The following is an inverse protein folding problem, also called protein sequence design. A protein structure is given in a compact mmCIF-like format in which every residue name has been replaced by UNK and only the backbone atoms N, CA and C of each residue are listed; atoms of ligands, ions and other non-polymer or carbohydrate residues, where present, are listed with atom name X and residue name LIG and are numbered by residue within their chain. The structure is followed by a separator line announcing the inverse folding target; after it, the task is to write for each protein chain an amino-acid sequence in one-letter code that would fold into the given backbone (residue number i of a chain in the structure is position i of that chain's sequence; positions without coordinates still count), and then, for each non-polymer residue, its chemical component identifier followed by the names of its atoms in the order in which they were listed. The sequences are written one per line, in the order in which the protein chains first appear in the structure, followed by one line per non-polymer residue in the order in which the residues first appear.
data_IF_287603821756
#
_entry.id   IF_287603821756
#
_cell.length_a   1.000
_cell.length_b   1.000
_cell.length_c   1.000
_cell.angle_alpha   90.00
_cell.angle_beta   90.00
_cell.angle_gamma   90.00
#
_symmetry.space_group_name_H-M   'P 1'
#
loop_
_entity.id
_entity.type
_entity.pdbx_description
1 polymer ?
#
# COMPACT_ATOMS: atom_id res chain seq x y z
N UNK A 1 6.47 -13.40 13.35
CA UNK A 1 6.02 -14.65 12.23
C UNK A 1 7.40 -14.54 11.03
N UNK A 2 8.41 -15.07 10.88
CA UNK A 2 9.01 -15.13 9.83
C UNK A 2 9.56 -16.98 9.37
N UNK A 3 10.25 -16.86 8.49
CA UNK A 3 10.56 -18.02 7.47
C UNK A 3 11.89 -18.38 7.45
N UNK A 4 12.39 -17.39 7.18
CA UNK A 4 13.81 -17.02 6.83
C UNK A 4 14.15 -15.71 7.28
N UNK A 5 15.59 -15.59 8.03
CA UNK A 5 15.87 -14.60 8.49
C UNK A 5 17.76 -14.13 7.87
N UNK A 6 17.94 -13.11 7.76
CA UNK A 6 19.34 -12.38 7.92
C UNK A 6 19.77 -12.21 9.23
N UNK A 7 20.97 -12.43 9.55
CA UNK A 7 21.47 -11.83 10.70
C UNK A 7 23.01 -10.96 10.82
N UNK A 8 22.96 -9.79 10.86
CA UNK A 8 24.23 -9.06 11.27
C UNK A 8 25.00 -8.97 12.41
N UNK A 9 26.46 -8.69 12.70
CA UNK A 9 26.95 -8.44 13.91
C UNK A 9 27.84 -7.21 13.63
N UNK A 10 27.79 -6.93 14.80
CA UNK A 10 28.89 -5.55 14.97
C UNK A 10 29.62 -5.57 16.18
N UNK A 11 30.73 -5.72 16.22
CA UNK A 11 31.58 -5.70 17.42
C UNK A 11 32.20 -4.59 17.52
N UNK A 12 32.80 -4.59 19.14
CA UNK A 12 33.41 -3.85 19.04
C UNK A 12 34.99 -4.04 18.51
N UNK A 13 35.96 -2.37 18.08
CA UNK A 13 36.79 -2.49 17.48
C UNK A 13 38.20 -3.55 17.91
N UNK A 14 38.15 -3.52 19.63
CA UNK A 14 39.15 -4.09 19.87
C UNK A 14 38.87 -5.66 20.48
N UNK A 15 37.60 -6.17 19.91
CA UNK A 15 37.51 -7.62 19.56
C UNK A 15 38.03 -8.05 18.28
N UNK A 16 37.77 -7.55 17.32
CA UNK A 16 38.29 -8.03 16.43
C UNK A 16 40.31 -7.54 16.22
N UNK A 17 40.79 -6.53 16.76
CA UNK A 17 41.88 -6.41 16.76
C UNK A 17 42.63 -7.47 17.72
N UNK A 18 42.13 -7.88 19.14
CA UNK A 18 42.33 -9.14 19.55
C UNK A 18 42.20 -10.36 18.73
N UNK A 19 41.43 -10.52 18.14
CA UNK A 19 41.36 -11.97 17.37
C UNK A 19 42.33 -11.81 16.21
N UNK A 20 43.17 -10.68 15.66
CA UNK A 20 43.80 -10.56 14.84
C UNK A 20 45.12 -10.98 15.29
N UNK A 21 45.41 -10.32 16.26
CA UNK A 21 46.89 -10.31 17.00
C UNK A 21 47.09 -11.76 17.60
N UNK A 22 46.22 -12.54 18.05
CA UNK A 22 46.12 -13.98 18.34
C UNK A 22 46.30 -14.89 17.51
N UNK A 23 45.45 -14.71 16.34
CA UNK A 23 45.51 -15.32 14.62
C UNK A 23 47.53 -15.21 14.83
N UNK A 24 47.83 -14.34 14.07
CA UNK A 24 49.48 -13.58 14.16
C UNK A 24 50.18 -14.53 14.56
N UNK A 25 50.23 -14.31 16.21
CA UNK A 25 50.81 -14.48 16.99
C UNK A 25 51.71 -16.49 17.06
N UNK A 26 50.10 -17.01 16.97
CA UNK A 26 50.01 -18.23 16.99
C UNK A 26 49.93 -18.55 15.66
N UNK A 27 49.94 -17.98 14.30
CA UNK A 27 50.09 -18.40 13.33
C UNK A 27 49.08 -19.26 12.37
N UNK A 28 47.99 -18.87 13.17
CA UNK A 28 46.27 -19.40 13.11
C UNK A 28 46.30 -19.19 11.30
N UNK A 29 46.18 -20.07 10.26
CA UNK A 29 45.42 -19.94 8.87
C UNK A 29 44.45 -20.75 8.90
N UNK A 30 43.01 -20.35 8.18
CA UNK A 30 42.12 -21.23 7.27
C UNK A 30 40.97 -20.83 8.73
N UNK A 31 41.14 -20.13 9.59
CA UNK A 31 40.05 -19.95 10.78
C UNK A 31 39.37 -18.59 10.45
N UNK A 32 38.24 -18.64 10.54
CA UNK A 32 36.94 -17.70 10.06
C UNK A 32 37.65 -16.56 11.35
N UNK A 33 37.05 -15.58 10.87
CA UNK A 33 37.08 -13.93 11.92
C UNK A 33 36.07 -14.48 12.93
N UNK A 34 36.41 -14.01 14.10
CA UNK A 34 35.59 -13.99 15.15
C UNK A 34 34.15 -13.45 14.89
N UNK A 35 33.76 -12.28 14.28
CA UNK A 35 32.60 -11.64 13.88
C UNK A 35 31.84 -12.97 13.23
N UNK A 36 32.14 -13.57 12.16
CA UNK A 36 31.79 -14.92 11.47
C UNK A 36 31.36 -15.92 12.39
N UNK A 37 32.27 -16.46 13.26
CA UNK A 37 32.26 -17.07 14.20
C UNK A 37 31.05 -17.15 14.79
N UNK A 38 30.71 -15.70 15.67
CA UNK A 38 29.72 -15.31 16.23
C UNK A 38 28.57 -15.38 15.83
N UNK A 39 28.08 -15.23 14.85
CA UNK A 39 27.13 -14.54 13.40
C UNK A 39 26.59 -16.29 13.36
N UNK A 40 27.47 -17.28 12.97
CA UNK A 40 27.44 -18.77 12.88
C UNK A 40 26.36 -19.31 14.31
N UNK A 41 27.11 -19.15 14.70
CA UNK A 41 26.62 -20.18 16.47
C UNK A 41 25.29 -19.26 16.48
N UNK A 42 25.03 -17.68 16.90
CA UNK A 42 23.85 -17.08 17.28
C UNK A 42 22.67 -17.37 16.12
N UNK A 43 23.40 -17.66 14.78
CA UNK A 43 22.58 -17.85 13.73
C UNK A 43 21.54 -19.33 13.94
N UNK A 44 22.40 -20.51 14.23
CA UNK A 44 21.63 -21.82 14.76
C UNK A 44 21.08 -21.75 15.59
N UNK A 45 21.20 -20.72 17.06
CA UNK A 45 20.71 -20.94 18.32
C UNK A 45 19.13 -20.25 17.71
N UNK A 46 19.31 -19.48 17.07
CA UNK A 46 17.71 -18.86 16.31
C UNK A 46 16.96 -19.50 15.51
N UNK A 47 17.53 -20.35 14.89
CA UNK A 47 16.99 -20.93 13.56
C UNK A 47 16.24 -22.19 14.65
N UNK A 48 16.89 -22.92 15.67
CA UNK A 48 16.23 -23.79 16.66
C UNK A 48 15.25 -23.62 17.43
N UNK A 49 15.31 -22.16 17.82
CA UNK A 49 14.24 -21.61 18.94
C UNK A 49 12.86 -21.20 17.68
N UNK A 50 12.98 -20.54 16.75
CA UNK A 50 11.88 -20.04 15.90
C UNK A 50 11.89 -20.69 14.38
N UNK A 51 12.30 -21.91 14.29
CA UNK A 51 12.24 -22.74 13.01
C UNK A 51 12.08 -21.97 11.52
N UNK A 52 13.36 -21.37 11.70
CA UNK A 52 13.44 -20.78 10.29
C UNK A 52 14.62 -20.54 10.09
N UNK A 53 14.83 -20.62 8.86
CA UNK A 53 15.94 -20.33 8.38
C UNK A 53 16.97 -19.48 7.74
N UNK A 54 18.23 -18.98 8.09
CA UNK A 54 19.48 -18.33 7.71
C UNK A 54 19.20 -18.24 6.29
N UNK A 55 19.27 -16.74 5.31
CA UNK A 55 19.56 -16.98 4.73
C UNK A 55 20.07 -15.42 3.63
N UNK A 56 20.71 -15.39 3.05
CA UNK A 56 21.63 -13.91 2.43
C UNK A 56 20.60 -12.93 2.40
N UNK A 57 19.90 -13.91 0.74
CA UNK A 57 19.35 -13.05 -0.18
C UNK A 57 18.17 -12.66 0.46
N UNK A 58 17.71 -11.63 -0.29
CA UNK A 58 15.43 -11.34 0.79
C UNK A 58 14.92 -12.24 1.82
N UNK A 59 15.75 -12.24 3.04
CA UNK A 59 14.70 -12.70 3.74
C UNK A 59 13.79 -11.73 4.71
N UNK A 60 12.87 -12.82 4.96
CA UNK A 60 11.28 -12.14 5.59
C UNK A 60 11.94 -11.37 6.84
N UNK A 61 13.32 -11.57 7.81
CA UNK A 61 13.61 -10.39 8.98
C UNK A 61 15.03 -10.36 8.63
N UNK A 62 15.32 -9.04 8.83
CA UNK A 62 16.82 -8.54 9.25
C UNK A 62 17.09 -8.36 10.56
N UNK A 63 18.17 -9.03 10.73
CA UNK A 63 18.16 -8.86 12.49
C UNK A 63 20.17 -8.51 12.40
N UNK A 64 20.03 -7.46 12.81
CA UNK A 64 21.47 -6.34 13.21
C UNK A 64 21.73 -6.61 14.95
N UNK A 65 22.34 -7.42 15.05
CA UNK A 65 22.70 -7.48 16.75
C UNK A 65 24.13 -6.29 16.93
N UNK A 66 24.44 -5.48 17.47
CA UNK A 66 24.72 -4.37 17.84
C UNK A 66 25.45 -4.45 18.90
N UNK A 67 26.70 -5.22 19.34
CA UNK A 67 27.49 -5.69 20.20
C UNK A 67 28.48 -4.13 20.86
N UNK A 68 28.63 -3.19 20.22
CA UNK A 68 28.57 -2.19 20.72
C UNK A 68 28.06 -1.46 21.72
N UNK A 69 27.03 -1.46 21.61
CA UNK A 69 25.88 -0.23 22.01
C UNK A 69 25.07 -1.36 22.53
N UNK A 70 25.44 -2.68 22.77
CA UNK A 70 23.96 -3.69 23.43
C UNK A 70 22.87 -3.66 22.62
N UNK A 71 22.77 -3.32 21.35
CA UNK A 71 21.14 -3.08 20.69
C UNK A 71 21.20 -4.38 19.78
N UNK A 72 19.90 -4.63 19.88
CA UNK A 72 19.06 -5.21 18.36
C UNK A 72 17.96 -4.43 17.46
N UNK A 73 18.11 -4.53 16.63
CA UNK A 73 17.57 -3.74 15.46
C UNK A 73 17.18 -4.81 14.48
N UNK A 74 15.62 -4.70 14.52
CA UNK A 74 14.78 -5.73 13.92
C UNK A 74 14.25 -5.60 12.97
N UNK A 75 14.39 -5.69 11.70
CA UNK A 75 13.94 -5.23 10.23
C UNK A 75 12.82 -6.04 9.42
N UNK A 76 11.47 -6.43 9.58
CA UNK A 76 10.86 -7.48 8.64
C UNK A 76 10.55 -6.56 7.24
N UNK A 77 10.71 -7.77 6.39
CA UNK A 77 10.09 -7.53 4.97
C UNK A 77 9.00 -6.81 4.81
N UNK A 78 8.87 -5.58 4.13
CA UNK A 78 7.53 -4.98 3.65
C UNK A 78 6.74 -6.24 2.66
N UNK A 79 5.54 -6.19 3.23
CA UNK A 79 4.66 -7.00 2.70
C UNK A 79 3.42 -6.43 1.59
N UNK A 80 3.11 -7.21 0.59
CA UNK A 80 2.38 -6.23 -0.55
C UNK A 80 1.00 -7.03 -0.43
N UNK A 81 -0.41 -6.20 -0.61
CA UNK A 81 -1.81 -6.20 -0.49
C UNK A 81 -2.23 -5.78 -1.66
N UNK A 82 -3.12 -6.76 -2.33
CA UNK A 82 -3.92 -5.71 -3.57
C UNK A 82 -5.33 -6.11 -3.00
N UNK A 83 -6.48 -5.69 -2.81
CA UNK A 83 -7.54 -5.31 -2.32
C UNK A 83 -8.84 -4.25 -3.09
N UNK A 84 -10.28 -4.56 -3.26
CA UNK A 84 -10.89 -3.32 -3.62
C UNK A 84 -11.76 -2.80 -2.67
N UNK A 85 -12.16 -2.02 -2.70
CA UNK A 85 -12.84 -1.45 -1.76
C UNK A 85 -14.36 -0.74 -2.67
N UNK A 86 -15.28 -0.81 -1.76
CA UNK A 86 -16.70 -0.43 -1.94
C UNK A 86 -16.91 1.02 -1.00
N UNK A 87 -17.61 1.66 -1.38
CA UNK A 87 -18.27 3.12 -0.09
C UNK A 87 -19.62 2.90 -0.44
N UNK A 88 -20.33 2.83 0.29
CA UNK A 88 -21.33 3.01 0.44
C UNK A 88 -21.90 4.31 0.96
N UNK A 89 -20.86 5.40 1.69
CA UNK A 89 -21.30 6.62 2.11
C UNK A 89 -20.79 8.22 1.36
N UNK A 90 -21.16 8.76 1.54
CA UNK A 90 -20.88 9.96 0.54
C UNK A 90 -20.29 10.91 1.62
N UNK A 91 -19.62 11.80 1.28
CA UNK A 91 -18.69 12.98 1.97
C UNK A 91 -17.44 11.79 2.84
N UNK A 92 -16.90 10.98 2.45
CA UNK A 92 -15.71 10.44 3.29
C UNK A 92 -14.66 10.69 1.72
N UNK A 93 -13.57 11.04 1.99
CA UNK A 93 -12.41 11.22 1.24
C UNK A 93 -11.85 9.80 0.97
N UNK A 94 -11.46 9.60 -0.14
CA UNK A 94 -10.43 8.40 -0.67
C UNK A 94 -9.02 8.69 0.09
N UNK A 95 -8.59 9.57 -0.07
CA UNK A 95 -7.37 9.89 0.90
C UNK A 95 -7.35 10.95 2.30
N UNK A 96 -6.39 10.59 2.90
CA UNK A 96 -6.33 11.26 4.25
C UNK A 96 -4.99 12.42 3.75
N UNK A 97 -4.84 13.43 4.33
CA UNK A 97 -3.87 14.40 4.37
C UNK A 97 -2.19 13.35 5.17
N UNK A 98 -1.35 13.97 5.03
CA UNK A 98 0.05 13.64 5.45
C UNK A 98 0.11 14.44 6.71
N UNK A 99 0.11 13.89 7.98
CA UNK A 99 0.40 14.10 9.14
C UNK A 99 1.82 15.47 9.23
N UNK A 100 1.23 16.74 9.60
CA UNK A 100 2.14 17.48 9.27
C UNK A 100 3.22 17.77 10.19
N UNK A 101 3.08 17.04 11.44
CA UNK A 101 4.69 16.86 12.06
C UNK A 101 5.67 16.43 11.32
N UNK A 102 5.35 15.15 10.94
CA UNK A 102 6.12 14.41 10.23
C UNK A 102 6.39 13.86 8.30
N UNK A 103 4.89 14.55 7.88
CA UNK A 103 5.08 14.89 6.50
C UNK A 103 5.10 13.67 5.86
N UNK A 104 4.09 12.14 6.40
CA UNK A 104 3.96 10.80 6.36
C UNK A 104 5.08 9.83 6.76
N UNK A 105 6.23 10.18 7.33
CA UNK A 105 6.90 9.51 8.03
C UNK A 105 6.78 8.28 8.94
N UNK A 106 5.93 8.95 9.67
CA UNK A 106 5.04 8.57 11.32
C UNK A 106 6.11 9.09 12.36
N UNK A 107 5.26 9.88 13.25
CA UNK A 107 6.00 10.25 14.84
C UNK A 107 5.03 10.10 15.73
N UNK A 108 5.59 9.86 16.96
CA UNK A 108 4.21 10.56 18.11
C UNK A 108 3.31 11.31 17.64
N UNK A 109 2.52 12.35 17.29
CA UNK A 109 1.54 13.15 17.00
C UNK A 109 0.83 12.21 16.33
N UNK A 110 1.40 11.56 15.26
CA UNK A 110 0.19 10.90 14.67
C UNK A 110 0.11 9.29 14.65
N UNK A 111 0.73 8.45 16.09
CA UNK A 111 0.53 7.64 17.00
C UNK A 111 1.71 6.36 15.56
N UNK A 112 2.25 6.89 14.76
CA UNK A 112 3.17 6.31 14.10
C UNK A 112 2.63 6.08 12.56
N UNK A 113 1.48 6.33 12.07
CA UNK A 113 0.71 6.23 11.35
C UNK A 113 0.95 6.79 10.07
N UNK A 114 1.44 8.59 10.46
CA UNK A 114 2.13 8.92 9.10
C UNK A 114 0.65 9.57 8.26
N UNK A 115 -0.79 9.72 9.02
CA UNK A 115 -1.50 10.61 8.56
C UNK A 115 -2.17 11.44 9.71
N UNK A 116 -3.29 12.15 9.53
CA UNK A 116 -3.41 13.63 10.34
C UNK A 116 -4.63 12.81 11.44
N UNK A 117 -5.70 11.99 10.50
CA UNK A 117 -6.68 11.32 10.98
C UNK A 117 -7.13 10.29 9.99
N UNK A 118 -8.03 9.80 10.89
CA UNK A 118 -8.45 8.23 9.91
C UNK A 118 -9.80 8.30 9.32
N UNK A 119 -9.93 9.40 9.68
CA UNK A 119 -11.69 9.45 8.42
C UNK A 119 -11.38 10.28 7.04
N UNK A 120 -11.26 8.72 6.48
CA UNK A 120 -10.91 8.43 5.29
C UNK A 120 -11.09 7.09 5.09
N UNK A 121 -11.06 6.77 3.77
CA UNK A 121 -10.89 5.42 3.01
C UNK A 121 -9.29 5.01 3.60
N UNK A 122 -8.64 5.74 3.23
CA UNK A 122 -6.79 5.21 3.44
C UNK A 122 -7.00 5.25 5.15
N UNK A 123 -7.63 5.77 6.22
CA UNK A 123 -7.24 5.92 7.52
C UNK A 123 -8.28 4.52 7.73
N UNK A 124 -9.04 4.45 7.05
CA UNK A 124 -9.83 3.01 7.41
C UNK A 124 -9.10 1.55 7.16
N UNK A 125 -9.17 1.91 5.90
CA UNK A 125 -8.20 0.58 5.15
C UNK A 125 -6.43 0.55 6.18
N UNK A 126 -5.75 1.55 6.91
CA UNK A 126 -4.61 1.81 7.43
C UNK A 126 -4.85 0.55 8.44
N UNK A 127 -5.92 1.47 9.41
CA UNK A 127 -6.32 1.28 10.74
C UNK A 127 -6.34 -0.35 10.85
N UNK A 128 -7.13 -1.02 9.71
CA UNK A 128 -7.49 -2.43 9.71
C UNK A 128 -6.44 -3.33 9.69
N UNK A 129 -5.30 -3.07 8.85
CA UNK A 129 -3.97 -3.32 8.33
C UNK A 129 -2.99 -3.67 9.41
N UNK A 130 -2.81 -2.34 10.65
CA UNK A 130 -2.07 -2.12 11.32
C UNK A 130 -2.41 -3.10 12.64
N UNK A 131 -3.64 -3.30 12.83
CA UNK A 131 -4.28 -3.90 13.79
C UNK A 131 -4.10 -5.48 13.19
N UNK A 132 -4.01 -5.57 12.19
CA UNK A 132 -4.13 -7.13 11.78
C UNK A 132 -3.28 -7.60 11.55
N UNK A 133 -2.22 -6.75 10.82
CA UNK A 133 -0.57 -7.22 10.65
C UNK A 133 0.70 -6.76 12.27
N UNK A 134 0.15 -6.30 12.58
CA UNK A 134 0.88 -5.46 13.59
C UNK A 134 2.36 -5.24 13.71
N UNK A 135 1.81 -3.84 12.47
CA UNK A 135 2.89 -3.12 11.48
C UNK A 135 2.93 -1.75 12.38
N UNK A 136 4.01 -1.47 11.54
CA UNK A 136 4.44 0.64 12.04
C UNK A 136 3.23 1.24 11.32
N UNK A 137 3.23 1.31 9.77
CA UNK A 137 2.87 1.55 8.97
C UNK A 137 2.45 1.55 7.46
N UNK A 138 1.67 1.84 6.99
CA UNK A 138 0.29 1.00 5.79
C UNK A 138 0.65 2.32 4.82
N UNK A 139 1.03 2.16 3.41
CA UNK A 139 1.50 3.22 2.29
C UNK A 139 0.32 2.54 1.43
N UNK A 140 -0.73 3.79 0.67
CA UNK A 140 -1.85 2.42 -0.11
C UNK A 140 -1.29 3.51 -1.47
N UNK A 141 -1.21 2.47 -2.73
CA UNK A 141 -1.65 2.91 -3.91
C UNK A 141 -2.56 2.91 -4.74
N UNK A 142 -3.36 4.07 -4.61
CA UNK A 142 -4.60 3.89 -5.52
C UNK A 142 -4.09 4.24 -6.83
N UNK A 143 -5.23 3.31 -8.04
CA UNK A 143 -5.99 2.94 -8.60
C UNK A 143 -6.69 4.18 -9.36
N UNK A 144 -6.59 5.11 -9.49
CA UNK A 144 -7.29 6.39 -10.03
C UNK A 144 -7.81 7.29 -8.37
N UNK A 145 -8.17 8.39 -8.69
CA UNK A 145 -9.11 9.23 -7.56
C UNK A 145 -10.22 8.78 -7.63
N UNK A 146 -11.20 9.20 -6.75
CA UNK A 146 -12.80 9.39 -6.66
C UNK A 146 -13.13 10.93 -5.82
N UNK A 147 -14.14 11.34 -6.16
CA UNK A 147 -14.61 12.41 -5.80
C UNK A 147 -15.20 11.88 -4.10
N UNK A 148 -15.04 13.21 -3.06
CA UNK A 148 -15.78 12.72 -1.63
C UNK A 148 -17.29 12.41 -1.53
N UNK A 149 -17.66 12.81 -2.75
CA UNK A 149 -19.11 12.79 -2.64
C UNK A 149 -19.58 11.98 -2.95
N UNK A 150 -18.60 10.70 -4.45
CA UNK A 150 -19.19 9.73 -5.12
C UNK A 150 -19.61 8.46 -4.48
N UNK A 151 -20.57 7.67 -5.13
CA UNK A 151 -20.19 6.22 -4.11
C UNK A 151 -19.64 5.15 -4.64
N UNK A 152 -18.83 4.23 -4.49
CA UNK A 152 -17.67 3.43 -5.36
C UNK A 152 -18.81 1.88 -4.82
N UNK A 153 -19.26 0.96 -5.83
CA UNK A 153 -20.44 0.54 -6.16
C UNK A 153 -19.93 -0.81 -7.00
N UNK A 154 -20.53 -1.99 -7.24
CA UNK A 154 -20.59 -3.05 -8.21
C UNK A 154 -18.99 -3.79 -7.57
N UNK A 155 -18.22 -3.60 -8.41
CA UNK A 155 -17.37 -4.72 -7.83
C UNK A 155 -15.78 -4.07 -7.41
N UNK A 156 -16.22 -2.73 -6.65
CA UNK A 156 -15.39 -1.90 -6.25
C UNK A 156 -14.27 -0.96 -7.15
N UNK A 157 -13.32 -0.18 -5.85
CA UNK A 157 -12.43 0.00 -7.00
C UNK A 157 -10.71 -0.58 -6.29
N UNK A 158 -9.91 -1.10 -7.22
CA UNK A 158 -8.68 -1.50 -6.76
C UNK A 158 -7.59 -0.44 -5.86
N UNK A 159 -6.98 -1.58 -5.34
CA UNK A 159 -5.76 -0.36 -4.80
C UNK A 159 -4.59 -1.45 -4.12
N UNK A 160 -3.32 -1.23 -3.96
CA UNK A 160 -2.53 -2.22 -3.68
C UNK A 160 -2.10 -1.50 -1.94
N UNK A 161 -1.79 -1.84 -1.10
CA UNK A 161 -0.90 -1.77 0.42
C UNK A 161 0.26 -2.05 0.39
N UNK A 162 1.04 -1.32 0.70
CA UNK A 162 2.35 -1.70 1.45
C UNK A 162 2.71 -1.36 2.56
N UNK A 163 2.71 -2.81 3.14
CA UNK A 163 2.77 -3.05 4.93
C UNK A 163 3.75 -2.72 5.26
N UNK A 164 4.45 -1.97 6.32
CA UNK A 164 5.47 -2.02 6.58
C UNK A 164 6.00 -2.16 7.87
N UNK A 165 6.94 -3.31 7.60
CA UNK A 165 7.29 -4.01 9.10
C UNK A 165 6.51 -4.69 9.82
N UNK A 166 5.78 -5.61 8.98
CA UNK A 166 5.04 -6.60 9.69
C UNK A 166 5.26 -7.86 10.77
N UNK A 167 4.69 -7.42 11.74
CA UNK A 167 5.28 -8.37 13.28
C UNK A 167 4.93 -9.59 12.80
N UNK A 168 3.31 -10.11 11.87
CA UNK A 168 2.14 -10.85 12.33
C UNK A 168 2.02 -11.26 10.72
N UNK A 169 2.57 -11.80 9.66
CA UNK A 169 2.97 -12.27 8.25
C UNK A 169 1.99 -13.19 8.15
N UNK A 170 1.32 -14.09 8.90
CA UNK A 170 0.48 -15.26 8.29
C UNK A 170 -0.80 -15.59 8.52
N UNK A 171 -1.60 -13.67 8.75
CA UNK A 171 -3.02 -13.47 8.49
C UNK A 171 -3.61 -13.89 7.38
N UNK A 172 -4.51 -14.46 7.43
CA UNK A 172 -6.00 -14.77 6.61
C UNK A 172 -6.54 -13.59 5.79
N UNK A 173 -6.51 -12.95 4.64
CA UNK A 173 -6.76 -12.06 4.13
C UNK A 173 -8.60 -12.59 3.86
N UNK A 174 -9.98 -11.73 4.55
CA UNK A 174 -11.16 -12.77 3.55
C UNK A 174 -11.91 -11.28 3.89
N UNK A 175 -12.70 -11.17 2.83
CA UNK A 175 -13.78 -10.30 2.96
C UNK A 175 -13.90 -9.67 4.43
N UNK A 176 -14.20 -8.28 4.36
CA UNK A 176 -14.15 -7.75 5.46
C UNK A 176 -15.42 -7.28 5.33
N UNK A 177 -15.81 -7.33 6.97
CA UNK A 177 -17.08 -7.04 7.40
C UNK A 177 -17.00 -5.21 7.02
N UNK A 178 -18.03 -4.49 7.35
CA UNK A 178 -18.44 -2.87 7.27
C UNK A 178 -17.41 -2.38 8.22
N UNK A 179 -15.98 -1.28 7.90
CA UNK A 179 -15.87 -0.33 8.31
C UNK A 179 -16.43 0.98 7.80
N UNK A 180 -17.58 1.06 8.81
CA UNK A 180 -18.52 2.06 8.61
C UNK A 180 -18.66 2.72 7.45
N UNK A 181 -19.27 2.03 6.52
CA UNK A 181 -19.68 2.64 5.02
C UNK A 181 -18.52 1.78 4.30
N UNK A 182 -17.62 1.55 4.68
CA UNK A 182 -16.32 0.69 3.13
C UNK A 182 -16.42 -0.40 3.68
N UNK A 183 -16.40 -1.24 2.36
CA UNK A 183 -15.71 -2.76 2.45
C UNK A 183 -15.31 -3.32 1.99
N UNK A 184 -14.15 -4.15 1.79
CA UNK A 184 -13.42 -4.42 1.48
C UNK A 184 -13.44 -6.10 0.51
N UNK A 185 -12.94 -6.49 -0.19
CA UNK A 185 -12.86 -7.89 -1.08
C UNK A 185 -11.60 -7.72 -1.71
N UNK A 186 -12.00 -8.97 -2.74
CA UNK A 186 -10.59 -9.77 -3.47
C UNK A 186 -9.62 -9.49 -2.67
N UNK A 187 -8.92 -9.25 -1.29
CA UNK A 187 -7.82 -8.95 -0.64
C UNK A 187 -6.85 -10.25 -0.81
N UNK A 188 -6.10 -10.06 -1.78
CA UNK A 188 -4.78 -11.11 -1.74
C UNK A 188 -3.22 -10.75 -1.45
N UNK A 189 -2.35 -11.57 -0.99
CA UNK A 189 -0.96 -10.95 -0.66
C UNK A 189 -0.06 -11.16 -2.04
N UNK A 190 0.57 -9.92 -2.62
CA UNK A 190 1.25 -10.36 -3.23
C UNK A 190 2.72 -10.43 -3.36
N UNK A 191 3.67 -10.95 -3.78
CA UNK A 191 4.90 -10.89 -3.88
C UNK A 191 5.39 -9.71 -4.42
N UNK A 192 5.42 -8.80 -4.94
CA UNK A 192 5.80 -7.96 -5.51
C UNK A 192 4.53 -6.49 -5.78
N UNK A 193 4.58 -5.78 -5.42
CA UNK A 193 3.74 -4.26 -5.97
C UNK A 193 3.90 -3.94 -7.14
N UNK A 194 2.67 -3.63 -7.83
CA UNK A 194 3.27 -3.08 -9.75
C UNK A 194 4.02 -1.52 -9.67
N UNK A 195 4.63 -1.54 -10.35
CA UNK A 195 5.55 -0.38 -10.47
C UNK A 195 4.67 0.55 -11.28
N UNK A 196 4.61 1.47 -11.12
CA UNK A 196 4.20 2.73 -12.41
C UNK A 196 2.80 2.99 -12.26
N UNK A 197 2.02 3.98 -13.41
CA UNK A 197 0.70 3.83 -13.47
C UNK A 197 -0.07 2.31 -14.33
N UNK A 198 -1.10 2.09 -13.90
CA UNK A 198 -1.66 0.96 -13.85
C UNK A 198 -3.52 1.59 -14.58
N UNK A 199 -3.23 1.51 -16.20
CA UNK A 199 -4.44 1.59 -16.89
C UNK A 199 -5.59 0.59 -16.40
N UNK A 200 -6.77 1.48 -16.11
CA UNK A 200 -7.75 1.21 -15.66
C UNK A 200 -9.03 1.79 -16.45
N UNK A 201 -9.71 0.77 -16.59
CA UNK A 201 -11.61 1.85 -17.25
C UNK A 201 -12.60 1.38 -16.08
N UNK A 202 -13.69 2.73 -15.80
CA UNK A 202 -14.18 3.21 -15.06
C UNK A 202 -15.31 3.05 -15.87
N UNK A 203 -16.88 2.56 -14.81
CA UNK A 203 -17.90 2.93 -15.07
C UNK A 203 -18.43 3.91 -14.19
N UNK A 204 -19.13 4.99 -14.51
CA UNK A 204 -19.61 6.21 -13.90
C UNK A 204 -20.93 6.64 -14.24
N UNK A 205 -22.13 6.74 -12.83
CA UNK A 205 -23.14 6.74 -13.06
C UNK A 205 -23.06 8.43 -12.57
N UNK A 206 -23.41 9.54 -13.11
CA UNK A 206 -23.93 11.37 -13.09
C UNK A 206 -25.22 11.41 -12.64
N UNK A 207 -25.91 11.67 -11.46
CA UNK A 207 -27.25 12.51 -11.51
C UNK A 207 -26.94 13.96 -11.58
N UNK A 208 -27.36 14.47 -12.95
CA UNK A 208 -27.40 16.20 -13.32
C UNK A 208 -28.43 16.79 -13.44
N UNK A 209 -28.13 17.95 -13.10
CA UNK A 209 -29.28 18.51 -12.53
C UNK A 209 -29.12 20.17 -13.54
N UNK A 210 -30.04 20.59 -13.92
CA UNK A 210 -30.10 21.51 -15.17
C UNK A 210 -30.93 22.64 -14.71
N UNK A 211 -30.10 23.58 -15.27
CA UNK A 211 -31.33 25.35 -14.79
C UNK A 211 -32.55 25.24 -15.49
N UNK A 212 -32.23 25.06 -16.94
CA UNK A 212 -33.62 24.92 -17.97
C UNK A 212 -33.59 23.83 -17.71
N UNK A 213 -35.26 23.49 -18.21
CA UNK A 213 -35.27 22.14 -19.16
C UNK A 213 -34.68 21.31 -20.11
N UNK A 214 -35.07 20.25 -20.05
CA UNK A 214 -34.14 19.37 -21.46
C UNK A 214 -35.01 18.52 -22.10
N UNK A 215 -35.17 18.68 -23.16
CA UNK A 215 -35.92 17.81 -24.22
C UNK A 215 -34.84 16.68 -24.61
N UNK A 216 -35.88 15.50 -24.92
CA UNK A 216 -34.95 14.24 -25.31
C UNK A 216 -34.29 14.19 -26.62
N UNK A 217 -34.85 15.12 -27.55
CA UNK A 217 -33.42 15.28 -28.84
C UNK A 217 -32.53 15.90 -28.02
N UNK A 218 -32.11 16.51 -27.09
CA UNK A 218 -31.22 17.02 -26.32
C UNK A 218 -29.93 16.56 -26.00
N UNK A 219 -30.91 15.42 -25.05
CA UNK A 219 -29.86 13.87 -24.50
C UNK A 219 -29.58 12.60 -25.37
N UNK A 220 -30.40 13.48 -26.87
CA UNK A 220 -29.68 12.65 -27.76
C UNK A 220 -28.43 12.65 -28.44
N UNK A 221 -28.19 14.45 -28.75
CA UNK A 221 -27.06 13.75 -28.74
C UNK A 221 -25.84 14.06 -28.12
N UNK A 222 -25.96 13.64 -26.51
CA UNK A 222 -24.75 13.40 -26.14
C UNK A 222 -24.42 12.04 -26.08
N UNK A 223 -25.02 10.78 -27.11
CA UNK A 223 -24.48 9.50 -28.31
C UNK A 223 -23.20 10.28 -28.74
N UNK A 224 -22.71 11.52 -29.35
CA UNK A 224 -21.99 11.86 -29.93
C UNK A 224 -20.37 11.97 -29.56
N UNK A 225 -20.53 11.50 -28.33
CA UNK A 225 -19.14 11.32 -26.87
C UNK A 225 -18.69 9.86 -26.89
N UNK A 226 -19.74 8.98 -27.88
CA UNK A 226 -19.28 7.50 -27.74
C UNK A 226 -18.25 7.61 -28.91
N UNK A 227 -17.30 6.52 -28.19
CA UNK A 227 -16.15 6.22 -28.65
C UNK A 227 -14.84 7.64 -29.15
N UNK A 228 -15.61 8.95 -28.44
CA UNK A 228 -14.94 10.17 -28.53
C UNK A 228 -13.25 9.58 -27.80
N UNK A 229 -12.57 10.36 -28.43
CA UNK A 229 -10.69 10.81 -27.57
C UNK A 229 -11.11 11.98 -27.25
N UNK A 230 -10.91 12.79 -25.73
CA UNK A 230 -10.43 13.55 -25.14
C UNK A 230 -9.61 13.85 -24.76
N UNK A 231 -8.97 14.73 -24.71
CA UNK A 231 -7.41 15.43 -24.17
C UNK A 231 -7.76 16.30 -23.23
N UNK A 232 -7.27 15.41 -22.31
CA UNK A 232 -7.23 15.74 -20.59
C UNK A 232 -5.89 17.16 -20.50
N UNK A 233 -6.17 18.03 -20.61
CA UNK A 233 -5.31 19.40 -20.40
C UNK A 233 -5.37 19.61 -18.80
N UNK A 234 -6.07 19.14 -17.87
CA UNK A 234 -5.92 19.93 -16.37
C UNK A 234 -4.61 18.87 -15.49
N UNK A 235 -3.88 18.18 -16.18
CA UNK A 235 -2.96 18.03 -15.50
C UNK A 235 -1.80 17.20 -15.80
N UNK A 236 -0.70 18.35 -15.69
CA UNK A 236 1.05 18.11 -16.41
C UNK A 236 0.82 17.81 -17.58
N UNK A 237 1.76 18.32 -18.01
CA UNK A 237 2.38 18.85 -19.96
C UNK A 237 2.26 17.53 -20.79
N UNK A 238 1.61 16.25 -20.02
CA UNK A 238 1.74 15.26 -21.21
C UNK A 238 -0.32 15.12 -21.33
N UNK A 239 -0.26 15.51 -22.82
CA UNK A 239 -1.29 14.90 -23.56
C UNK A 239 -1.56 13.39 -23.23
N UNK A 240 -2.75 13.26 -22.23
CA UNK A 240 -3.11 11.91 -21.89
C UNK A 240 -4.50 11.68 -23.30
N UNK A 241 -4.26 10.97 -24.15
CA UNK A 241 -5.50 10.93 -25.24
C UNK A 241 -6.53 9.87 -24.23
N UNK A 242 -7.49 9.82 -24.03
CA UNK A 242 -8.22 9.02 -22.53
C UNK A 242 -9.76 8.91 -23.80
N UNK A 243 -10.00 7.88 -24.16
CA UNK A 243 -11.93 7.60 -24.80
C UNK A 243 -12.59 7.43 -23.76
N UNK A 244 -14.05 7.52 -24.18
CA UNK A 244 -15.11 7.03 -23.71
C UNK A 244 -15.63 6.08 -25.35
N UNK A 245 -16.06 5.09 -24.30
CA UNK A 245 -15.99 3.60 -24.91
C UNK A 245 -17.65 3.56 -25.08
N UNK A 246 -18.45 3.87 -24.51
CA UNK A 246 -19.86 3.91 -24.15
C UNK A 246 -20.67 5.27 -23.46
N UNK A 247 -21.92 5.66 -23.78
CA UNK A 247 -22.58 6.73 -23.56
C UNK A 247 -23.92 5.86 -22.83
N UNK A 248 -24.44 6.37 -21.87
CA UNK A 248 -26.27 5.85 -21.61
C UNK A 248 -26.69 6.92 -20.88
N UNK A 249 -28.22 7.32 -21.07
CA UNK A 249 -28.63 8.16 -20.28
C UNK A 249 -29.75 8.32 -19.79
N UNK A 250 -30.45 8.44 -18.99
CA UNK A 250 -32.53 8.20 -18.61
C UNK A 250 -32.37 9.35 -18.19
N UNK A 251 -33.65 10.18 -18.39
CA UNK A 251 -34.47 10.65 -18.17
C UNK A 251 -35.06 11.06 -16.85
N UNK A 252 -34.94 11.60 -16.15
CA UNK A 252 -35.41 11.77 -14.23
C UNK A 252 -36.75 12.51 -14.56
N UNK A 253 -36.79 13.56 -14.81
CA UNK A 253 -37.52 14.53 -14.51
C UNK A 253 -37.19 15.84 -15.84
N UNK A 254 -37.95 16.88 -16.02
CA UNK A 254 -38.00 17.83 -16.68
C UNK A 254 -36.52 18.49 -16.73
N UNK A 255 -35.60 18.87 -15.34
CA UNK A 255 -34.53 19.65 -15.62
C UNK A 255 -33.10 18.19 -14.87
N UNK A 256 -33.75 17.13 -14.83
CA UNK A 256 -32.52 15.93 -14.47
C UNK A 256 -32.82 14.79 -15.42
N UNK A 257 -31.21 14.36 -15.27
CA UNK A 257 -30.74 13.43 -15.88
C UNK A 257 -30.10 12.29 -15.33
N UNK A 258 -29.84 11.03 -15.47
CA UNK A 258 -28.60 10.10 -15.24
C UNK A 258 -27.44 9.95 -16.79
N UNK A 259 -26.49 10.20 -16.21
CA UNK A 259 -25.74 10.11 -18.11
C UNK A 259 -24.53 8.96 -17.01
N UNK A 260 -24.50 7.80 -17.85
CA UNK A 260 -24.05 6.48 -17.72
C UNK A 260 -22.47 6.47 -18.83
N UNK A 261 -21.41 6.38 -18.32
CA UNK A 261 -20.17 6.75 -18.94
C UNK A 261 -19.43 5.02 -19.05
N UNK A 262 -19.36 4.86 -19.36
CA UNK A 262 -17.60 3.78 -19.77
C UNK A 262 -16.36 4.24 -20.77
N UNK A 263 -15.30 4.84 -20.09
CA UNK A 263 -14.37 5.30 -20.14
C UNK A 263 -12.94 4.94 -19.66
N UNK A 264 -12.33 4.77 -19.91
CA UNK A 264 -10.68 5.38 -19.68
C UNK A 264 -10.72 5.90 -18.32
N UNK A 265 -10.06 5.36 -16.67
CA UNK A 265 -9.88 6.20 -16.00
C UNK A 265 -9.83 7.58 -15.57
N UNK A 266 -9.97 8.14 -14.75
CA UNK A 266 -9.83 9.44 -14.61
C UNK A 266 -10.17 10.78 -15.79
N UNK A 267 -11.54 10.27 -16.62
CA UNK A 267 -12.10 11.10 -17.13
C UNK A 267 -12.93 12.16 -16.04
#
# INVERSE_FOLDING_TARGET
DFKTFHLGITLKPSFLERDDYLKSKFKIKGIENIKFGIAKELAKKISRRTNSKRITDDPDLFIQANFKDESCILRAKPMFVYGRYNKKIRKLPQKQGLCRSCNGIGCHNCDFKGIENLQSIEGKISNLFIKKFDCNQVKINWIGGEDQSSLVLGKGRPFFAKILNPKRRNQILRKTSDLEGVYLSELKKLSIQPKGSIPFKSEVSITIDTKKPISSNQLKKLKILENAKIQDFSRDKRNTNKRIYKVGYKKLGKTSFILDLFADGGI
#
